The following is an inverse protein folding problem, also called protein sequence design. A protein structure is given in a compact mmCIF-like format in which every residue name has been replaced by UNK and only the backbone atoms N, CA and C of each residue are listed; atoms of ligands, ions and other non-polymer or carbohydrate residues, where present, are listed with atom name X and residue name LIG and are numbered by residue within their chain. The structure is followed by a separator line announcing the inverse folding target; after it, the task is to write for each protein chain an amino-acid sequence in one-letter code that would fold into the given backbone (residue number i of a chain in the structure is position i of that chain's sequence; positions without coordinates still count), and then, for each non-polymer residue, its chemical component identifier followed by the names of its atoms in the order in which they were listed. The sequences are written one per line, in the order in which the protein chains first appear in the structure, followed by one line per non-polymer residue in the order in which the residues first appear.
data_IF_978495786242
#
_entry.id   IF_978495786242
#
_cell.length_a   1.000
_cell.length_b   1.000
_cell.length_c   1.000
_cell.angle_alpha   90.00
_cell.angle_beta   90.00
_cell.angle_gamma   90.00
#
_symmetry.space_group_name_H-M   'P 1'
#
loop_
_entity.id
_entity.type
_entity.pdbx_description
1 polymer ?
#
# COMPACT_ATOMS: atom_id res chain seq x y z
N UNK A 1 21.12 60.88 3.32
CA UNK A 1 21.60 59.79 2.68
C UNK A 1 23.77 59.21 2.59
N UNK A 2 23.73 58.50 3.63
CA UNK A 2 25.01 57.99 3.49
C UNK A 2 25.48 57.59 2.08
N UNK A 3 26.39 58.00 1.56
CA UNK A 3 26.92 57.32 0.01
C UNK A 3 27.38 56.13 0.52
N UNK A 4 26.94 55.12 -0.40
CA UNK A 4 27.66 53.49 -0.42
C UNK A 4 29.42 53.38 -0.54
N UNK A 5 29.82 53.01 0.37
CA UNK A 5 31.60 52.68 0.42
C UNK A 5 32.12 52.03 -0.74
N UNK A 6 33.23 52.45 -1.20
CA UNK A 6 33.78 52.27 -2.21
C UNK A 6 34.03 50.17 -2.46
N UNK A 7 33.82 49.37 -1.43
CA UNK A 7 33.67 48.20 -1.23
C UNK A 7 32.35 47.18 -2.10
N UNK A 8 31.18 48.33 -1.41
CA UNK A 8 30.17 47.89 -1.79
C UNK A 8 29.68 48.34 -3.43
N UNK A 9 30.45 49.48 -4.18
CA UNK A 9 30.90 50.02 -5.44
C UNK A 9 31.55 48.95 -6.11
N UNK A 10 32.16 48.67 -5.63
CA UNK A 10 33.16 47.45 -6.21
C UNK A 10 32.37 45.96 -6.74
N UNK A 11 31.66 45.80 -5.60
CA UNK A 11 30.75 44.17 -5.22
C UNK A 11 29.60 44.35 -6.39
N UNK A 12 28.72 46.00 -5.93
CA UNK A 12 27.90 45.58 -7.51
C UNK A 12 28.09 45.62 -8.56
N UNK A 13 29.14 46.33 -9.21
CA UNK A 13 30.35 46.29 -10.48
C UNK A 13 30.60 44.72 -10.42
N UNK A 14 31.11 44.24 -9.80
CA UNK A 14 31.12 42.07 -10.01
C UNK A 14 30.07 41.83 -10.67
N UNK A 15 28.62 42.10 -9.71
CA UNK A 15 27.73 41.53 -9.82
C UNK A 15 27.02 41.78 -10.95
N UNK A 16 27.26 43.18 -11.84
CA UNK A 16 26.79 43.54 -13.06
C UNK A 16 27.31 42.80 -13.92
N UNK A 17 28.48 42.30 -14.44
CA UNK A 17 29.21 41.87 -14.67
C UNK A 17 29.45 40.31 -15.04
N UNK A 18 29.13 39.69 -13.85
CA UNK A 18 28.90 38.13 -13.83
C UNK A 18 27.24 37.89 -14.16
N UNK A 19 27.24 36.38 -14.63
CA UNK A 19 26.17 36.28 -15.52
C UNK A 19 24.99 35.84 -13.82
N UNK A 20 23.68 35.76 -14.37
CA UNK A 20 22.42 35.84 -13.27
C UNK A 20 23.06 34.52 -12.85
N UNK A 21 22.55 33.94 -11.58
CA UNK A 21 22.66 33.00 -11.21
C UNK A 21 21.08 32.31 -11.12
N UNK A 22 19.90 32.60 -11.79
CA UNK A 22 18.45 32.77 -11.78
C UNK A 22 18.83 31.73 -13.00
N UNK A 23 17.85 29.97 -12.61
CA UNK A 23 17.60 29.46 -13.79
C UNK A 23 16.65 30.38 -14.59
N UNK A 24 16.37 29.52 -15.55
CA UNK A 24 15.26 30.15 -16.90
C UNK A 24 13.66 29.49 -16.04
N UNK A 25 13.46 28.78 -15.08
CA UNK A 25 12.15 28.33 -14.82
C UNK A 25 11.29 29.55 -15.01
N UNK A 26 10.21 29.13 -15.85
CA UNK A 26 9.54 27.95 -15.99
C UNK A 26 9.90 27.76 -17.32
N UNK A 27 10.50 28.17 -18.28
CA UNK A 27 10.94 27.69 -19.56
C UNK A 27 11.81 26.46 -19.87
N UNK A 28 12.29 26.31 -18.56
CA UNK A 28 13.64 25.43 -18.53
C UNK A 28 13.16 24.44 -17.89
N UNK A 29 12.54 23.41 -17.50
CA UNK A 29 12.08 22.68 -15.85
C UNK A 29 13.34 22.34 -14.92
N UNK A 30 12.77 22.48 -13.76
CA UNK A 30 13.99 22.06 -12.92
C UNK A 30 14.08 20.82 -12.69
N UNK A 31 15.39 20.37 -12.96
CA UNK A 31 15.86 18.99 -12.36
C UNK A 31 16.12 18.55 -11.10
N UNK A 32 15.67 18.01 -10.06
CA UNK A 32 16.02 17.51 -8.56
C UNK A 32 17.17 17.28 -8.57
N UNK A 33 17.75 17.13 -7.64
CA UNK A 33 18.92 15.95 -7.23
C UNK A 33 18.35 14.49 -7.20
N UNK A 34 19.26 13.43 -7.69
CA UNK A 34 19.31 12.19 -7.29
C UNK A 34 18.65 11.48 -5.81
N UNK A 35 17.37 10.80 -5.86
CA UNK A 35 16.41 10.45 -4.53
C UNK A 35 15.84 11.88 -4.37
N UNK A 36 15.44 12.91 -4.86
CA UNK A 36 14.57 13.81 -4.63
C UNK A 36 13.20 13.10 -3.88
N UNK A 37 12.52 13.65 -2.75
CA UNK A 37 11.00 13.13 -2.21
C UNK A 37 10.01 13.85 -2.44
N UNK A 38 9.90 13.72 -3.77
CA UNK A 38 8.37 14.51 -4.51
C UNK A 38 7.29 13.33 -4.08
N UNK A 39 6.71 13.67 -5.01
CA UNK A 39 4.82 12.69 -5.02
C UNK A 39 5.27 11.35 -4.49
N UNK A 40 4.69 10.49 -4.35
CA UNK A 40 4.74 9.05 -4.04
C UNK A 40 3.91 8.27 -5.19
N UNK A 41 4.63 8.02 -6.10
CA UNK A 41 4.18 7.15 -6.91
C UNK A 41 3.70 5.45 -6.66
N UNK A 42 2.35 4.77 -6.89
CA UNK A 42 2.34 4.21 -6.22
C UNK A 42 1.99 2.85 -7.78
N UNK A 43 2.52 1.61 -7.71
CA UNK A 43 2.93 1.01 -8.79
C UNK A 43 1.37 -0.19 -8.54
N UNK A 44 0.28 0.17 -9.47
CA UNK A 44 -1.08 -0.86 -9.15
C UNK A 44 -0.71 -2.29 -8.96
N UNK A 45 0.04 -3.21 -9.98
CA UNK A 45 0.40 -4.34 -10.02
C UNK A 45 1.13 -5.00 -8.96
N UNK A 46 2.46 -3.95 -8.59
CA UNK A 46 2.98 -4.21 -7.25
C UNK A 46 2.69 -4.08 -5.67
N UNK A 47 1.90 -3.20 -5.53
CA UNK A 47 1.01 -3.06 -4.63
C UNK A 47 0.25 -3.73 -3.89
N UNK A 48 0.18 -4.72 -2.95
CA UNK A 48 -0.77 -5.59 -2.73
C UNK A 48 -2.05 -5.31 -1.63
N UNK A 49 -1.90 -3.73 -1.31
CA UNK A 49 -3.16 -3.13 -0.23
C UNK A 49 -3.16 -4.43 0.90
N UNK A 50 -2.08 -4.43 1.70
CA UNK A 50 -1.44 -4.69 3.21
C UNK A 50 -1.35 -3.54 4.06
N UNK A 51 -1.80 -2.70 4.02
CA UNK A 51 -2.11 -1.61 4.68
C UNK A 51 -0.47 -1.41 5.41
N UNK A 52 0.61 -1.75 5.14
CA UNK A 52 1.70 -1.37 6.45
C UNK A 52 1.89 -0.07 5.93
N UNK A 53 1.87 0.49 4.55
CA UNK A 53 1.66 1.85 4.25
C UNK A 53 1.25 2.81 5.52
N UNK A 54 0.30 2.24 5.58
CA UNK A 54 -0.81 3.22 6.34
C UNK A 54 -0.76 3.41 7.98
N UNK A 55 -0.28 2.44 8.32
CA UNK A 55 0.13 2.01 9.88
C UNK A 55 1.58 2.91 9.96
N UNK A 56 2.58 2.68 8.95
CA UNK A 56 3.97 4.07 9.27
C UNK A 56 3.65 5.24 9.29
N UNK A 57 2.44 5.96 8.63
CA UNK A 57 2.52 6.92 8.03
C UNK A 57 1.99 8.08 9.10
N UNK A 58 3.36 9.26 9.45
CA UNK A 58 2.79 9.77 10.81
C UNK A 58 1.61 10.56 11.04
N UNK A 59 1.34 11.13 9.68
CA UNK A 59 0.01 12.51 9.52
C UNK A 59 -1.01 12.06 9.76
N UNK A 60 -1.13 10.06 8.98
CA UNK A 60 -2.22 9.05 8.64
C UNK A 60 -2.89 9.72 7.35
N UNK A 61 -2.32 10.14 6.43
CA UNK A 61 -2.36 10.73 4.93
C UNK A 61 -3.03 9.40 4.06
N UNK A 62 -2.53 8.38 4.65
CA UNK A 62 -2.82 7.23 3.92
C UNK A 62 -4.31 6.33 4.75
N UNK A 63 -5.35 6.45 3.94
CA UNK A 63 -6.55 5.90 4.70
C UNK A 63 -6.59 4.08 3.75
N UNK A 64 -7.53 3.20 4.03
CA UNK A 64 -8.04 2.17 4.10
C UNK A 64 -9.42 1.61 4.40
N UNK A 65 -10.16 1.82 3.19
CA UNK A 65 -11.91 1.55 3.70
C UNK A 65 -12.26 0.28 2.74
N UNK A 66 -13.03 -0.67 3.53
CA UNK A 66 -13.43 -1.81 3.38
C UNK A 66 -14.51 -1.96 2.46
N UNK A 67 -15.12 -2.19 1.01
CA UNK A 67 -16.50 -2.73 1.00
C UNK A 67 -16.63 -3.81 0.69
N UNK A 68 -17.83 -4.23 1.89
CA UNK A 68 -17.74 -5.83 1.52
C UNK A 68 -18.80 -6.27 0.66
N UNK A 69 -19.65 -5.40 0.02
CA UNK A 69 -20.75 -5.79 -0.47
C UNK A 69 -20.52 -5.96 -1.76
N UNK A 70 -19.16 -4.86 -2.27
CA UNK A 70 -18.11 -5.00 -3.47
C UNK A 70 -17.48 -5.85 -3.74
N UNK A 71 -16.88 -6.50 -2.74
CA UNK A 71 -15.66 -6.86 -2.68
C UNK A 71 -14.29 -6.39 -2.87
N UNK A 72 -14.15 -5.24 -2.46
CA UNK A 72 -13.15 -4.29 -2.54
C UNK A 72 -12.88 -3.31 -1.75
N UNK A 73 -11.54 -3.29 -1.41
CA UNK A 73 -10.67 -2.22 -0.44
C UNK A 73 -10.16 -0.92 -1.13
N UNK A 74 -10.88 0.17 -0.75
CA UNK A 74 -10.41 1.42 -1.20
C UNK A 74 -9.19 1.69 -0.62
N UNK A 75 -8.33 2.52 -1.10
CA UNK A 75 -6.61 3.22 -0.44
C UNK A 75 -7.07 4.41 -0.88
N UNK A 76 -7.31 5.43 -0.23
CA UNK A 76 -7.33 6.87 -0.38
C UNK A 76 -6.03 7.83 -0.15
N UNK A 77 -5.29 8.24 -0.69
CA UNK A 77 -4.11 8.78 -0.09
C UNK A 77 -3.99 10.45 -0.59
N UNK A 78 -3.69 11.35 0.85
CA UNK A 78 -4.44 12.65 0.69
C UNK A 78 -2.75 13.66 0.77
N UNK A 79 -2.64 13.57 -0.55
CA UNK A 79 -1.36 14.33 -0.59
C UNK A 79 -1.24 15.69 0.14
N UNK A 80 -2.40 16.25 0.51
CA UNK A 80 -2.57 17.37 1.23
C UNK A 80 -2.04 17.69 2.91
N UNK A 81 -2.27 16.59 3.04
CA UNK A 81 -1.65 16.03 4.57
C UNK A 81 -0.08 15.12 5.09
N UNK A 82 0.11 14.47 3.21
CA UNK A 82 1.59 14.28 3.13
C UNK A 82 2.58 14.82 3.68
N UNK A 83 3.90 14.05 4.64
CA UNK A 83 4.67 15.43 4.85
C UNK A 83 6.11 15.06 3.79
N UNK A 84 5.76 14.16 2.80
CA UNK A 84 6.86 13.27 1.96
C UNK A 84 7.93 13.00 2.77
N UNK A 85 7.94 11.79 3.53
CA UNK A 85 8.77 11.25 4.52
C UNK A 85 9.46 10.58 3.66
N UNK A 86 9.12 9.36 3.27
CA UNK A 86 9.28 8.41 2.45
C UNK A 86 9.03 7.04 3.08
N UNK A 87 8.73 7.08 4.99
CA UNK A 87 8.22 5.93 5.24
C UNK A 87 7.63 4.60 4.36
N UNK A 88 6.39 5.49 3.83
CA UNK A 88 5.61 3.81 3.05
C UNK A 88 5.95 3.50 1.64
N UNK A 89 7.36 4.35 1.45
CA UNK A 89 8.30 3.62 0.62
C UNK A 89 9.48 2.66 0.89
N UNK A 90 10.24 2.89 2.02
CA UNK A 90 10.63 2.23 2.93
C UNK A 90 10.35 0.83 4.13
N UNK A 91 9.18 1.08 3.55
CA UNK A 91 8.17 -0.07 4.78
C UNK A 91 7.43 -0.72 3.74
N UNK A 92 7.48 -0.69 2.31
CA UNK A 92 6.42 -1.43 1.44
C UNK A 92 6.94 -2.76 1.27
N UNK A 93 6.49 -3.29 1.83
CA UNK A 93 6.31 -5.71 1.96
C UNK A 93 7.31 -5.97 0.47
N UNK A 94 6.80 -5.21 -0.80
CA UNK A 94 7.20 -5.45 -1.97
C UNK A 94 8.30 -4.51 -2.41
N UNK A 95 8.61 -3.87 -1.81
CA UNK A 95 10.24 -3.25 -2.23
C UNK A 95 9.25 -2.29 -3.28
N UNK A 96 7.95 -2.24 -3.85
CA UNK A 96 8.01 -1.91 -5.55
C UNK A 96 6.51 -0.78 -5.45
N UNK A 97 5.87 -1.67 -4.53
CA UNK A 97 4.42 -0.77 -4.52
C UNK A 97 4.42 0.47 -4.49
N UNK A 98 5.19 1.28 -3.62
CA UNK A 98 5.16 2.74 -3.23
C UNK A 98 6.40 3.02 -3.85
N UNK A 99 6.61 4.20 -4.49
CA UNK A 99 8.24 4.80 -4.56
C UNK A 99 8.03 6.48 -4.44
N UNK A 100 8.67 7.57 -3.81
CA UNK A 100 8.69 8.80 -4.04
C UNK A 100 9.49 8.83 -5.28
N UNK A 101 8.78 9.91 -6.09
CA UNK A 101 9.57 10.14 -7.41
C UNK A 101 10.18 11.67 -7.33
N UNK A 102 11.37 11.30 -7.93
CA UNK A 102 12.26 11.94 -7.80
C UNK A 102 11.96 13.30 -9.20
N UNK A 103 11.42 13.31 -9.41
CA UNK A 103 10.57 14.16 -10.98
C UNK A 103 9.23 14.67 -11.03
N UNK A 104 8.23 13.94 -10.15
CA UNK A 104 6.93 14.86 -10.28
C UNK A 104 7.27 15.44 -8.80
N UNK A 105 7.30 16.82 -8.81
CA UNK A 105 7.20 17.92 -7.42
C UNK A 105 6.12 18.66 -8.01
N UNK A 106 5.88 19.05 -8.57
CA UNK A 106 4.86 20.24 -9.02
C UNK A 106 3.37 19.42 -9.15
N UNK A 107 3.08 19.39 -7.95
CA UNK A 107 1.57 19.07 -7.52
C UNK A 107 0.45 20.37 -7.11
N UNK A 108 0.74 21.20 -7.13
CA UNK A 108 -0.29 22.09 -6.87
C UNK A 108 -1.08 22.08 -7.56
N UNK A 109 -2.87 22.18 -6.70
CA UNK A 109 -3.76 21.79 -7.15
C UNK A 109 -4.85 23.05 -6.69
N UNK A 110 -5.92 23.72 -6.95
CA UNK A 110 -6.65 24.55 -6.71
C UNK A 110 -7.81 23.82 -5.88
N UNK A 111 -8.15 23.19 -6.28
CA UNK A 111 -9.06 22.06 -5.50
C UNK A 111 -8.82 21.42 -4.72
N UNK A 112 -8.91 20.95 -3.33
CA UNK A 112 -8.28 19.99 -2.17
C UNK A 112 -8.47 18.68 -2.53
N UNK A 113 -10.07 18.53 -3.54
CA UNK A 113 -10.17 17.45 -3.36
C UNK A 113 -9.52 16.20 -4.67
N UNK A 114 -8.84 17.26 -5.53
CA UNK A 114 -8.00 16.86 -6.75
C UNK A 114 -6.71 16.24 -6.10
N UNK A 115 -6.48 16.81 -5.20
CA UNK A 115 -5.22 16.67 -4.24
C UNK A 115 -4.92 14.71 -3.62
N UNK A 116 -6.23 14.15 -3.78
CA UNK A 116 -6.67 12.99 -3.04
C UNK A 116 -6.58 11.67 -4.28
N UNK A 117 -5.60 10.67 -4.30
CA UNK A 117 -5.27 9.73 -4.87
C UNK A 117 -6.33 8.57 -4.46
N UNK A 118 -6.86 7.72 -5.07
CA UNK A 118 -7.70 6.59 -4.92
C UNK A 118 -7.40 4.97 -5.97
N UNK A 119 -7.15 3.73 -4.87
CA UNK A 119 -6.97 3.11 -5.69
C UNK A 119 -7.69 1.45 -5.31
N UNK A 120 -8.00 0.67 -5.69
CA UNK A 120 -9.07 -0.04 -5.64
C UNK A 120 -8.03 -1.14 -5.59
N UNK A 121 -8.80 -2.28 -4.55
CA UNK A 121 -8.10 -3.68 -4.32
C UNK A 121 -9.02 -4.60 -4.19
N UNK A 122 -8.96 -6.04 -5.11
CA UNK A 122 -9.85 -7.11 -4.70
C UNK A 122 -9.82 -7.98 -3.23
N UNK A 123 -10.67 -7.85 -1.95
CA UNK A 123 -10.78 -8.13 -1.31
C UNK A 123 -11.18 -9.70 -0.95
N UNK A 124 -10.81 -10.91 -0.62
CA UNK A 124 -10.88 -11.94 -0.03
C UNK A 124 -12.01 -12.02 1.64
N UNK A 125 -12.85 -12.63 0.89
CA UNK A 125 -14.20 -12.21 2.15
C UNK A 125 -14.00 -14.24 2.61
N UNK A 126 -13.91 -14.16 3.52
CA UNK A 126 -14.64 -15.66 4.01
C UNK A 126 -16.21 -16.09 4.02
N UNK A 127 -16.75 -17.04 2.40
CA UNK A 127 -17.49 -17.36 2.34
C UNK A 127 -18.55 -17.67 3.80
N UNK A 128 -17.99 -18.46 4.93
CA UNK A 128 -18.43 -19.00 5.86
C UNK A 128 -18.81 -17.53 7.01
N UNK A 129 -17.99 -16.58 7.68
CA UNK A 129 -18.19 -16.17 8.68
C UNK A 129 -18.07 -14.44 8.37
N UNK A 130 -18.54 -14.19 6.56
CA UNK A 130 -18.16 -13.19 5.95
C UNK A 130 -16.98 -12.23 6.52
N UNK A 131 -15.41 -12.56 7.03
CA UNK A 131 -14.94 -11.74 7.42
C UNK A 131 -13.93 -11.73 6.39
N UNK A 132 -13.38 -10.27 6.37
CA UNK A 132 -12.76 -9.80 5.04
C UNK A 132 -11.00 -10.10 5.83
N UNK A 133 -10.51 -11.24 5.12
CA UNK A 133 -9.25 -11.80 5.41
C UNK A 133 -7.89 -10.94 4.99
N UNK A 134 -8.05 -10.52 4.04
CA UNK A 134 -6.40 -9.42 3.28
C UNK A 134 -7.61 -9.36 1.60
N UNK A 135 -6.66 -9.12 0.75
CA UNK A 135 -6.72 -8.53 -0.69
C UNK A 135 -5.93 -10.08 -1.32
N UNK A 136 -6.94 -11.02 -2.30
CA UNK A 136 -6.32 -11.48 -2.97
C UNK A 136 -5.02 -11.86 -3.32
N UNK A 137 -4.44 -10.22 -4.02
CA UNK A 137 -2.74 -9.99 -3.96
C UNK A 137 -2.34 -10.36 -3.02
N UNK A 138 -2.68 -9.71 -1.61
CA UNK A 138 -1.20 -9.90 -0.68
C UNK A 138 -1.17 -11.23 -0.60
N UNK A 139 -2.71 -11.84 -0.62
CA UNK A 139 -2.78 -13.69 -0.16
C UNK A 139 -1.70 -14.66 -1.13
N UNK A 140 -1.43 -13.99 -2.42
CA UNK A 140 -1.01 -14.23 -3.55
C UNK A 140 0.67 -13.77 -3.45
N UNK A 141 0.98 -12.85 -2.98
CA UNK A 141 2.35 -12.46 -2.82
C UNK A 141 3.03 -13.37 -1.46
N UNK A 142 2.45 -13.37 -0.19
CA UNK A 142 2.70 -13.99 0.76
C UNK A 142 2.98 -15.34 0.22
N UNK A 143 2.01 -16.31 -0.08
CA UNK A 143 2.01 -17.45 -0.66
C UNK A 143 3.40 -17.93 -1.41
N UNK A 144 3.69 -16.77 -2.28
CA UNK A 144 5.05 -16.71 -3.29
C UNK A 144 6.30 -16.56 -2.41
N UNK A 145 6.07 -15.56 -1.23
CA UNK A 145 6.89 -15.09 -0.35
C UNK A 145 7.63 -16.39 0.45
N UNK A 146 6.61 -16.70 0.97
CA UNK A 146 7.40 -18.34 2.09
C UNK A 146 7.26 -19.87 1.23
N UNK A 147 6.78 -19.96 -0.05
CA UNK A 147 6.65 -21.00 -0.35
C UNK A 147 6.44 -22.16 0.06
N UNK A 148 7.79 -23.21 -0.03
CA UNK A 148 7.77 -24.76 0.86
C UNK A 148 7.85 -24.10 1.98
N UNK A 149 7.97 -23.11 3.00
CA UNK A 149 8.09 -22.69 4.65
C UNK A 149 6.46 -22.49 4.63
N UNK A 150 5.30 -22.18 4.02
CA UNK A 150 4.14 -22.23 4.84
C UNK A 150 3.16 -23.53 4.66
N UNK A 151 3.87 -24.53 4.52
CA UNK A 151 3.39 -25.95 4.48
C UNK A 151 2.88 -26.44 6.05
N UNK A 152 2.86 -25.20 6.93
CA UNK A 152 2.27 -25.54 8.63
C UNK A 152 0.57 -25.24 7.92
N UNK A 153 0.32 -24.59 6.95
CA UNK A 153 -1.17 -24.27 6.91
C UNK A 153 -1.47 -24.98 5.16
N UNK A 154 -2.70 -26.13 6.00
CA UNK A 154 -3.66 -26.72 5.10
C UNK A 154 -4.09 -25.81 3.71
N UNK A 155 -4.51 -24.97 3.75
CA UNK A 155 -4.53 -23.42 3.20
C UNK A 155 -3.54 -23.41 1.61
N UNK A 156 -2.26 -23.27 1.92
CA UNK A 156 -0.74 -23.57 1.29
C UNK A 156 -0.96 -25.04 0.50
N UNK A 157 -1.07 -25.45 0.54
CA UNK A 157 -1.53 -27.11 0.19
C UNK A 157 -2.66 -27.57 -0.69
N UNK A 158 -3.65 -26.98 -0.82
CA UNK A 158 -4.76 -26.92 -1.35
C UNK A 158 -4.94 -25.74 -2.52
N UNK A 159 -3.77 -25.11 -2.14
CA UNK A 159 -3.55 -23.99 -3.53
C UNK A 159 -2.37 -24.25 -3.91
N UNK A 160 -1.10 -25.09 -3.63
CA UNK A 160 -0.43 -26.30 -4.21
C UNK A 160 -0.60 -27.62 -5.30
N UNK A 161 -1.65 -27.58 -5.00
CA UNK A 161 -2.40 -29.06 -5.28
C UNK A 161 -2.99 -28.43 -6.41
N UNK A 162 -3.71 -27.57 -6.47
CA UNK A 162 -4.35 -26.82 -7.57
C UNK A 162 -3.14 -26.16 -9.01
N UNK A 163 -2.32 -25.41 -7.84
CA UNK A 163 -1.26 -25.49 -9.34
C UNK A 163 -0.42 -26.11 -9.74
N UNK A 164 -0.42 -27.47 -9.11
CA UNK A 164 0.26 -28.31 -9.15
C UNK A 164 -0.89 -29.42 -10.38
N UNK A 165 -2.08 -29.47 -10.10
CA UNK A 165 -3.03 -30.36 -10.97
C UNK A 165 -3.34 -31.66 -10.62
N UNK A 166 -2.98 -31.53 -9.00
CA UNK A 166 -3.46 -32.62 -8.56
C UNK A 166 -4.76 -32.88 -7.43
N UNK A 167 -5.46 -31.87 -7.91
CA UNK A 167 -6.93 -31.63 -7.34
C UNK A 167 -7.33 -30.79 -8.24
N UNK A 168 -9.22 -31.61 -9.07
CA UNK A 168 -9.68 -30.95 -9.46
C UNK A 168 -10.28 -29.77 -8.91
N UNK A 169 -11.27 -28.90 -9.66
CA UNK A 169 -11.79 -27.54 -9.01
C UNK A 169 -12.55 -27.50 -8.23
N UNK A 170 -13.11 -28.88 -8.21
CA UNK A 170 -14.49 -29.81 -7.16
C UNK A 170 -13.96 -29.87 -5.83
N UNK A 171 -13.19 -30.13 -5.76
CA UNK A 171 -12.60 -30.50 -4.18
C UNK A 171 -12.23 -29.17 -3.85
N UNK A 172 -12.04 -28.21 -4.07
CA UNK A 172 -11.69 -27.09 -3.17
C UNK A 172 -13.56 -26.07 -2.72
N UNK A 173 -15.14 -26.43 -3.10
CA UNK A 173 -15.83 -26.29 -3.39
C UNK A 173 -16.02 -27.00 -1.74
N UNK A 174 -16.59 -26.56 -0.97
CA UNK A 174 -17.22 -27.75 0.18
C UNK A 174 -18.74 -26.41 0.50
N UNK A 175 -19.46 -27.46 0.35
CA UNK A 175 -20.61 -26.49 1.00
C UNK A 175 -20.84 -26.74 2.39
N UNK A 176 -20.96 -25.71 3.01
CA UNK A 176 -20.91 -25.53 4.44
C UNK A 176 -22.53 -25.89 4.84
N UNK A 177 -22.95 -27.07 4.97
CA UNK A 177 -24.51 -27.55 5.03
C UNK A 177 -24.65 -27.36 6.42
N UNK A 178 -23.61 -27.14 7.48
CA UNK A 178 -23.84 -27.25 8.84
C UNK A 178 -23.11 -26.23 9.35
N UNK A 179 -23.64 -25.89 10.59
CA UNK A 179 -23.05 -24.43 11.57
C UNK A 179 -21.24 -25.37 11.46
N UNK A 180 -20.36 -23.90 11.82
CA UNK A 180 -19.49 -24.40 11.52
C UNK A 180 -18.86 -25.31 12.59
N UNK A 181 -18.41 -26.66 12.46
CA UNK A 181 -17.83 -27.65 12.79
C UNK A 181 -16.53 -28.19 12.89
N UNK A 182 -15.98 -29.33 13.57
CA UNK A 182 -14.73 -29.58 13.57
C UNK A 182 -14.58 -29.93 12.19
N UNK A 183 -15.24 -30.53 11.37
CA UNK A 183 -14.90 -31.42 10.06
C UNK A 183 -14.07 -30.21 9.06
N UNK A 184 -14.87 -29.08 9.70
CA UNK A 184 -14.34 -27.89 8.67
C UNK A 184 -12.88 -27.17 8.88
N UNK A 185 -12.70 -27.70 10.33
CA UNK A 185 -11.25 -27.06 10.42
C UNK A 185 -10.19 -27.40 9.31
N UNK A 186 -10.62 -28.70 8.16
CA UNK A 186 -9.69 -29.30 7.75
C UNK A 186 -10.34 -28.34 5.98
N UNK A 187 -11.05 -27.58 5.79
CA UNK A 187 -11.42 -27.10 4.94
C UNK A 187 -11.42 -25.30 5.51
N UNK A 188 -10.64 -24.43 5.30
CA UNK A 188 -10.72 -23.39 4.74
C UNK A 188 -10.61 -22.53 5.67
N UNK A 189 -9.00 -22.68 6.50
CA UNK A 189 -8.46 -21.99 7.84
C UNK A 189 -8.52 -20.32 7.62
N UNK A 190 -9.67 -20.05 7.37
CA UNK A 190 -10.34 -17.86 7.92
C UNK A 190 -9.83 -18.38 9.72
N UNK A 191 -8.77 -17.11 9.85
CA UNK A 191 -8.53 -16.99 11.19
C UNK A 191 -9.16 -16.79 12.40
N UNK A 192 -10.52 -15.76 11.59
CA UNK A 192 -11.47 -15.68 12.52
C UNK A 192 -12.74 -16.62 12.39
N UNK A 193 -12.87 -17.61 11.41
CA UNK A 193 -14.17 -18.85 11.62
C UNK A 193 -13.45 -20.24 12.61
N UNK A 194 -11.75 -19.80 12.57
CA UNK A 194 -11.02 -20.93 13.15
C UNK A 194 -11.33 -20.31 14.98
N UNK A 195 -10.91 -19.76 15.06
CA UNK A 195 -10.61 -18.59 16.55
C UNK A 195 -12.50 -19.10 16.91
N UNK A 196 -14.10 -18.90 16.19
CA UNK A 196 -14.87 -18.92 16.65
C UNK A 196 -15.66 -20.48 16.96
N UNK A 197 -14.68 -21.19 16.16
CA UNK A 197 -14.75 -22.74 16.49
C UNK A 197 -14.11 -23.36 17.55
N UNK A 198 -13.03 -22.50 17.70
CA UNK A 198 -12.60 -23.22 19.20
C UNK A 198 -12.80 -22.19 20.29
N UNK A 199 -13.70 -21.02 20.41
CA UNK A 199 -13.87 -20.19 21.34
C UNK A 199 -15.20 -21.20 21.70
N UNK A 200 -16.51 -21.48 20.36
CA UNK A 200 -17.09 -22.17 21.10
C UNK A 200 -17.25 -23.91 21.45
N UNK A 201 -16.11 -24.30 21.16
CA UNK A 201 -15.72 -25.55 21.73
C UNK A 201 -15.37 -25.13 23.04
N UNK A 202 -14.49 -24.23 23.75
CA UNK A 202 -13.43 -24.16 24.98
C UNK A 202 -14.96 -23.79 25.70
N UNK A 203 -15.50 -23.00 25.45
CA UNK A 203 -16.70 -22.37 26.68
C UNK A 203 -18.26 -23.64 26.13
N UNK A 204 -18.04 -24.44 25.44
CA UNK A 204 -19.48 -25.51 25.48
C UNK A 204 -19.86 -26.27 26.71
N UNK A 205 -18.86 -25.95 27.90
CA UNK A 205 -18.83 -26.80 29.46
C UNK A 205 -19.63 -25.66 30.31
N UNK A 206 -20.34 -24.64 30.40
CA UNK A 206 -20.68 -23.84 31.33
C UNK A 206 -22.20 -23.59 31.27
#
# INVERSE_FOLDING_TARGET
MKYPKLRELKEAVISLVTPAYTSKFPKEPHVPFERFRGKPVVDNENCVGCETCANVCPPHAITFSDDKEKGIRIISRDYGKCIFCAMCQDHCITGKGVKLSDKIFEIAVFDRQNNIEYQEKELLICESCGAVITTKEHLHFMHRRLGPKAFSSILNLNLLNQKLKLAEGQDIDVEIRDDLKRKDMFNIVCPNCLRQILVKYLFKGV
#
